data_IF_780588081454
#
_entry.id   IF_780588081454
#
_cell.length_a   1.000
_cell.length_b   1.000
_cell.length_c   1.000
_cell.angle_alpha   90.00
_cell.angle_beta   90.00
_cell.angle_gamma   90.00
#
_symmetry.space_group_name_H-M   'P 1'
#
loop_
_entity.id
_entity.type
_entity.pdbx_description
1 polymer ?
#
# COMPACT_ATOMS: atom_id res chain seq x y z
N UNK A 1 27.41 78.84 9.78
CA UNK A 1 27.64 78.32 10.63
C UNK A 1 26.60 76.85 10.89
N UNK A 2 26.43 76.12 10.17
CA UNK A 2 25.34 74.96 10.04
C UNK A 2 25.69 73.42 10.85
N UNK A 3 25.58 73.92 12.22
CA UNK A 3 25.31 72.31 12.68
C UNK A 3 24.41 71.39 12.44
N UNK A 4 24.88 70.38 11.09
CA UNK A 4 24.03 69.71 11.02
C UNK A 4 23.56 68.31 11.81
N UNK A 5 22.82 67.96 13.00
CA UNK A 5 22.67 67.16 13.83
C UNK A 5 21.95 66.12 12.85
N UNK A 6 22.66 65.09 12.66
CA UNK A 6 22.67 64.09 12.13
C UNK A 6 21.29 62.91 13.03
N UNK A 7 20.12 62.83 12.63
CA UNK A 7 19.20 62.12 13.82
C UNK A 7 19.36 60.64 13.09
N UNK A 8 19.95 59.73 13.71
CA UNK A 8 20.19 58.54 13.84
C UNK A 8 18.74 57.99 13.90
N UNK A 9 17.96 57.10 12.66
CA UNK A 9 17.05 56.70 12.93
C UNK A 9 17.38 55.11 13.30
N UNK A 10 17.22 54.65 14.95
CA UNK A 10 17.33 53.79 15.26
C UNK A 10 15.84 52.62 15.03
N UNK A 11 15.86 52.25 13.79
CA UNK A 11 14.96 51.14 12.89
C UNK A 11 14.85 50.19 14.24
N UNK A 12 14.25 49.46 15.26
CA UNK A 12 14.35 48.42 15.53
C UNK A 12 13.39 47.76 15.21
N UNK A 13 13.96 46.79 14.57
CA UNK A 13 12.75 45.29 13.63
C UNK A 13 12.41 44.86 15.21
N UNK A 14 11.60 44.80 15.49
CA UNK A 14 11.01 43.43 16.47
C UNK A 14 10.59 42.73 15.13
N UNK A 15 11.60 41.83 15.25
CA UNK A 15 11.35 40.09 14.78
C UNK A 15 10.39 39.41 15.65
N UNK A 16 9.08 39.07 14.86
CA UNK A 16 8.15 38.43 15.60
C UNK A 16 9.02 37.07 15.03
N UNK A 17 9.51 36.59 15.91
CA UNK A 17 10.11 35.10 15.82
C UNK A 17 8.52 34.31 16.01
N UNK A 18 7.67 33.94 14.90
CA UNK A 18 6.43 33.16 15.08
C UNK A 18 7.34 31.57 15.17
N UNK A 19 7.61 31.11 16.45
CA UNK A 19 7.77 29.82 16.05
C UNK A 19 6.36 28.51 16.11
N UNK A 20 6.27 28.59 14.56
CA UNK A 20 5.61 27.12 14.25
C UNK A 20 5.95 26.12 14.94
N UNK A 21 5.34 25.68 15.72
CA UNK A 21 5.46 24.54 16.58
C UNK A 21 4.62 23.83 15.47
N UNK A 22 5.02 23.27 14.44
CA UNK A 22 5.11 21.38 13.58
C UNK A 22 4.70 20.73 14.18
N UNK A 23 3.57 20.53 15.39
CA UNK A 23 3.50 19.06 15.97
C UNK A 23 3.68 18.35 14.51
N UNK A 24 5.19 17.64 14.64
CA UNK A 24 5.27 16.50 13.51
C UNK A 24 5.51 15.39 14.33
N UNK A 25 4.24 14.73 13.49
CA UNK A 25 4.19 13.07 14.97
C UNK A 25 5.09 12.55 14.15
N UNK A 26 5.96 12.60 13.15
CA UNK A 26 7.14 11.71 12.80
C UNK A 26 8.60 12.30 12.96
N UNK A 27 9.45 11.90 13.06
CA UNK A 27 10.82 12.55 13.09
C UNK A 27 11.08 13.42 11.74
N UNK A 28 11.33 14.08 11.38
CA UNK A 28 11.43 14.60 10.38
C UNK A 28 13.05 13.51 9.06
N UNK A 29 13.64 13.33 10.21
CA UNK A 29 14.63 12.40 9.42
C UNK A 29 14.20 10.71 9.18
N UNK A 30 13.39 10.18 9.66
CA UNK A 30 12.81 9.40 9.51
C UNK A 30 11.32 9.08 8.04
N UNK A 31 11.15 10.04 7.48
CA UNK A 31 10.06 10.29 6.77
C UNK A 31 10.54 9.83 5.51
N UNK A 32 11.70 10.57 5.16
CA UNK A 32 12.52 10.10 3.64
C UNK A 32 12.78 8.39 4.03
N UNK A 33 12.83 7.94 4.79
CA UNK A 33 12.93 6.29 4.66
C UNK A 33 11.68 5.63 4.39
N UNK A 34 10.89 6.12 5.37
CA UNK A 34 9.37 5.58 5.10
C UNK A 34 8.86 5.60 4.17
N UNK A 35 8.81 6.65 3.21
CA UNK A 35 8.21 7.13 1.81
C UNK A 35 9.05 6.03 1.02
N UNK A 36 10.19 5.93 0.62
CA UNK A 36 11.03 5.46 0.01
C UNK A 36 10.51 3.81 0.68
N UNK A 37 10.63 3.27 1.44
CA UNK A 37 9.98 1.86 1.53
C UNK A 37 8.52 1.93 1.13
N UNK A 38 7.23 2.53 1.56
CA UNK A 38 6.46 2.47 1.04
C UNK A 38 6.18 2.69 -0.47
N UNK A 39 6.79 3.40 -0.79
CA UNK A 39 6.92 3.42 -2.56
C UNK A 39 7.56 2.24 -3.20
N UNK A 40 8.40 1.53 -2.58
CA UNK A 40 9.01 -0.30 -2.85
C UNK A 40 7.76 -1.01 -2.60
N UNK A 41 7.29 -1.10 -1.61
CA UNK A 41 6.34 -2.18 -1.43
C UNK A 41 5.03 -1.91 -2.66
N UNK A 42 4.34 -0.57 -2.80
CA UNK A 42 3.50 -0.39 -4.09
C UNK A 42 3.93 -0.39 -5.37
N UNK A 43 5.32 -0.49 -6.06
CA UNK A 43 5.78 -0.86 -7.07
C UNK A 43 6.41 -2.30 -7.37
N UNK A 44 6.71 -2.88 -6.24
CA UNK A 44 6.41 -4.45 -5.78
C UNK A 44 5.23 -4.60 -6.24
N UNK A 45 4.04 -4.62 -5.91
CA UNK A 45 2.49 -5.04 -5.64
C UNK A 45 2.04 -4.67 -7.01
N UNK A 46 2.71 -3.38 -7.74
CA UNK A 46 2.41 -2.90 -9.12
C UNK A 46 2.74 -3.80 -9.96
N UNK A 47 3.76 -4.75 -9.88
CA UNK A 47 4.34 -5.90 -10.76
C UNK A 47 3.31 -6.99 -11.30
N UNK A 48 2.41 -6.81 -10.12
CA UNK A 48 1.43 -8.22 -10.45
C UNK A 48 0.12 -7.33 -11.14
N UNK A 49 -0.06 -8.30 -12.57
CA UNK A 49 -1.01 -7.45 -13.43
C UNK A 49 -2.23 -8.57 -13.86
N UNK A 50 -3.28 -8.49 -14.50
CA UNK A 50 -4.22 -9.18 -14.88
C UNK A 50 -3.71 -9.79 -16.39
N UNK A 51 -3.39 -11.32 -16.56
CA UNK A 51 -2.92 -12.20 -17.33
C UNK A 51 -1.87 -12.93 -16.78
N UNK A 52 -1.26 -12.50 -15.70
CA UNK A 52 -0.68 -13.15 -14.38
C UNK A 52 -0.70 -14.17 -14.11
N UNK A 53 -0.10 -15.30 -13.58
CA UNK A 53 -1.07 -16.61 -12.38
C UNK A 53 -0.66 -16.42 -11.31
N UNK A 54 -1.68 -17.56 -10.90
CA UNK A 54 -1.91 -17.31 -9.29
C UNK A 54 -0.28 -17.68 -8.96
N UNK A 55 0.31 -18.48 -9.40
CA UNK A 55 1.87 -18.81 -8.53
C UNK A 55 2.83 -17.28 -8.46
N UNK A 56 2.27 -16.34 -9.68
CA UNK A 56 3.55 -15.00 -10.00
C UNK A 56 2.68 -14.30 -8.64
N UNK A 57 1.28 -13.94 -8.59
CA UNK A 57 0.74 -13.28 -7.62
C UNK A 57 1.04 -13.42 -6.08
N UNK A 58 1.44 -15.33 -6.24
CA UNK A 58 2.07 -15.42 -4.65
C UNK A 58 3.03 -15.26 -4.09
N UNK A 59 3.91 -14.63 -5.18
CA UNK A 59 5.36 -14.27 -5.01
C UNK A 59 5.52 -12.80 -4.25
N UNK A 60 4.40 -12.06 -4.39
CA UNK A 60 4.38 -10.37 -3.76
C UNK A 60 2.94 -10.63 -2.73
N UNK A 61 2.00 -11.57 -3.17
CA UNK A 61 1.25 -11.29 -1.71
C UNK A 61 0.71 -12.34 -0.81
N UNK A 62 0.64 -12.72 0.01
CA UNK A 62 -0.07 -14.19 0.67
C UNK A 62 -1.80 -13.99 0.78
N UNK A 63 -2.62 -15.27 0.64
CA UNK A 63 -3.94 -15.12 1.00
C UNK A 63 -4.34 -14.18 2.62
N UNK A 64 -5.26 -13.74 2.94
CA UNK A 64 -6.00 -13.78 3.71
C UNK A 64 -6.41 -14.49 4.40
N UNK A 65 -6.30 -14.39 5.62
CA UNK A 65 -7.57 -15.41 6.60
C UNK A 65 -9.09 -15.03 6.56
N UNK A 66 -10.03 -15.98 6.29
CA UNK A 66 -11.06 -16.11 6.26
C UNK A 66 -11.90 -16.99 4.67
N UNK A 67 -13.00 -16.31 4.58
CA UNK A 67 -14.18 -17.45 3.25
C UNK A 67 -13.58 -16.59 1.91
N UNK A 68 -12.60 -17.67 1.79
CA UNK A 68 -12.19 -17.59 0.35
C UNK A 68 -12.96 -18.43 -0.67
N UNK A 69 -13.00 -17.87 -1.88
CA UNK A 69 -13.94 -18.90 -2.74
C UNK A 69 -12.84 -19.08 -4.14
N UNK A 70 -12.80 -20.36 -5.02
CA UNK A 70 -12.04 -20.56 -5.45
C UNK A 70 -11.75 -19.74 -7.09
N UNK A 71 -12.64 -18.80 -7.07
CA UNK A 71 -12.60 -17.57 -8.05
C UNK A 71 -12.47 -16.35 -7.64
N UNK A 72 -12.15 -16.07 -6.15
CA UNK A 72 -11.95 -14.53 -5.82
C UNK A 72 -11.52 -14.57 -4.32
N UNK A 73 -10.50 -14.02 -4.26
CA UNK A 73 -9.84 -14.16 -2.93
C UNK A 73 -9.26 -12.54 -2.78
N UNK A 74 -9.32 -12.27 -1.51
CA UNK A 74 -8.49 -10.88 -0.92
C UNK A 74 -7.11 -11.50 -0.36
N UNK A 75 -6.17 -10.76 -1.05
CA UNK A 75 -4.54 -10.57 -0.85
C UNK A 75 -4.46 -10.13 -0.42
N UNK A 76 -2.77 -9.85 0.74
CA UNK A 76 -2.79 -9.03 1.48
C UNK A 76 -0.95 -8.66 1.08
N UNK A 77 -0.42 -7.95 0.75
CA UNK A 77 1.20 -7.61 0.32
C UNK A 77 1.95 -8.67 1.54
N UNK A 78 3.10 -9.39 0.79
CA UNK A 78 3.93 -9.81 2.18
C UNK A 78 4.82 -8.78 2.94
N UNK A 79 5.34 -7.48 1.94
CA UNK A 79 6.21 -6.72 2.51
C UNK A 79 5.14 -5.64 4.09
N UNK A 80 3.64 -5.61 2.81
CA UNK A 80 3.11 -5.16 4.45
C UNK A 80 1.73 -5.21 4.58
N UNK A 81 1.61 -6.25 5.58
CA UNK A 81 0.05 -6.32 5.59
C UNK A 81 -1.39 -5.82 5.86
N UNK A 82 -1.16 -4.37 5.53
CA UNK A 82 -2.22 -2.84 5.67
C UNK A 82 -2.42 -3.25 4.14
N UNK A 83 -1.93 -3.29 3.13
CA UNK A 83 -2.01 -3.47 1.59
C UNK A 83 -2.66 -4.83 1.12
N UNK A 84 -4.17 -4.42 1.11
CA UNK A 84 -4.51 -5.45 0.60
C UNK A 84 -5.19 -4.82 -1.57
N UNK A 85 -5.24 -6.50 -1.68
CA UNK A 85 -6.16 -6.44 -3.02
C UNK A 85 -7.11 -7.63 -3.05
N UNK A 86 -7.72 -7.00 -3.83
CA UNK A 86 -9.32 -8.30 -4.68
C UNK A 86 -9.04 -8.75 -5.79
N UNK A 87 -8.73 -10.19 -5.93
CA UNK A 87 -8.35 -10.65 -7.00
C UNK A 87 -9.43 -11.30 -7.34
N UNK A 88 -9.88 -11.92 -9.12
CA UNK A 88 -10.41 -12.74 -9.25
C UNK A 88 -9.70 -13.59 -10.32
N UNK A 89 -10.12 -14.88 -10.39
CA UNK A 89 -8.79 -15.87 -11.33
C UNK A 89 -10.13 -16.60 -12.21
N UNK A 90 -9.62 -17.03 -13.44
CA UNK A 90 -10.32 -18.09 -14.40
C UNK A 90 -9.25 -18.88 -14.00
N UNK A 91 -10.32 -19.77 -13.85
CA UNK A 91 -9.78 -21.42 -13.32
C UNK A 91 -9.44 -22.48 -14.96
N UNK A 92 -7.61 -22.70 -14.21
CA UNK A 92 -7.44 -23.80 -15.35
C UNK A 92 -7.43 -25.28 -15.45
N UNK A 93 -7.45 -25.45 -13.55
CA UNK A 93 -7.79 -26.77 -13.40
C UNK A 93 -8.80 -27.46 -13.95
N UNK A 94 -9.07 -28.87 -14.05
CA UNK A 94 -10.18 -29.65 -14.00
C UNK A 94 -11.23 -29.82 -12.87
N UNK A 95 -12.31 -28.96 -13.00
CA UNK A 95 -13.19 -29.13 -12.01
C UNK A 95 -13.20 -30.59 -11.33
N UNK A 96 -13.26 -30.94 -9.99
CA UNK A 96 -12.92 -32.12 -9.30
C UNK A 96 -14.23 -32.14 -8.72
N UNK A 97 -14.78 -34.00 -8.80
CA UNK A 97 -16.27 -33.84 -7.87
C UNK A 97 -15.67 -34.82 -6.42
N UNK A 98 -16.33 -33.78 -5.66
CA UNK A 98 -16.40 -34.18 -4.30
C UNK A 98 -17.24 -34.93 -4.53
N UNK A 99 -16.80 -35.75 -2.60
CA UNK A 99 -17.65 -36.74 -2.26
C UNK A 99 -19.29 -37.30 -2.35
N UNK A 100 -19.77 -35.60 -2.70
CA UNK A 100 -21.61 -35.57 -3.27
C UNK A 100 -21.35 -35.66 -4.10
N UNK A 101 -20.90 -35.47 -5.26
CA UNK A 101 -20.78 -35.21 -6.86
C UNK A 101 -21.07 -33.97 -7.28
N UNK A 102 -20.79 -32.96 -6.79
CA UNK A 102 -20.63 -31.55 -6.73
C UNK A 102 -19.56 -31.74 -8.00
N UNK A 103 -19.49 -30.94 -8.58
CA UNK A 103 -18.07 -29.90 -9.14
C UNK A 103 -17.98 -28.78 -8.58
N UNK A 104 -16.51 -29.20 -7.67
CA UNK A 104 -15.12 -27.88 -7.08
C UNK A 104 -14.34 -27.54 -8.12
N UNK A 105 -14.42 -26.28 -7.98
CA UNK A 105 -13.33 -25.81 -8.73
C UNK A 105 -11.94 -25.87 -7.97
N UNK A 106 -10.45 -26.68 -7.78
CA UNK A 106 -9.70 -26.36 -7.54
C UNK A 106 -9.12 -25.57 -7.66
N UNK A 107 -8.35 -25.14 -6.50
CA UNK A 107 -7.43 -23.90 -7.26
C UNK A 107 -6.28 -24.09 -7.57
N UNK A 108 -5.73 -23.89 -8.53
CA UNK A 108 -4.20 -23.85 -9.45
C UNK A 108 -3.43 -22.97 -9.40
N UNK A 109 -2.03 -23.23 -9.52
CA UNK A 109 -0.81 -21.92 -9.34
C UNK A 109 -1.12 -21.38 -10.50
N UNK A 110 -1.82 -22.43 -11.47
CA UNK A 110 -1.70 -21.79 -12.98
C UNK A 110 -3.32 -21.13 -13.51
N UNK A 111 -3.59 -21.06 -12.22
CA UNK A 111 -4.85 -19.57 -12.73
C UNK A 111 -4.59 -18.38 -13.11
N UNK A 112 -5.35 -17.77 -13.90
CA UNK A 112 -4.91 -16.78 -14.59
C UNK A 112 -5.95 -16.17 -13.88
N UNK A 113 -5.02 -14.54 -13.60
CA UNK A 113 -5.98 -13.23 -12.96
C UNK A 113 -6.55 -13.03 -14.44
N UNK A 114 -7.96 -12.60 -13.94
CA UNK A 114 -8.99 -12.04 -15.08
C UNK A 114 -9.36 -10.28 -14.56
N UNK A 115 -9.47 -10.41 -13.31
CA UNK A 115 -9.77 -8.49 -12.77
C UNK A 115 -8.74 -8.83 -11.36
N UNK A 116 -8.38 -7.44 -10.90
CA UNK A 116 -7.49 -7.18 -10.35
C UNK A 116 -7.57 -5.57 -9.66
N UNK A 117 -8.04 -5.51 -8.00
CA UNK A 117 -7.91 -4.35 -8.11
C UNK A 117 -6.89 -3.18 -7.67
N UNK A 118 -7.07 -1.95 -7.81
CA UNK A 118 -6.23 -1.17 -6.98
C UNK A 118 -5.56 -1.52 -5.71
N UNK A 119 -4.53 -1.85 -5.11
CA UNK A 119 -3.75 -1.56 -3.77
C UNK A 119 -4.98 -0.60 -2.82
N UNK A 120 -5.54 -0.77 -1.61
CA UNK A 120 -6.00 -0.16 -0.75
C UNK A 120 -5.70 -0.67 0.67
N UNK A 121 -5.48 0.29 1.87
CA UNK A 121 -5.38 0.03 3.45
C UNK A 121 -6.77 -0.60 3.67
N UNK A 122 -6.28 -1.69 4.88
CA UNK A 122 -7.24 -2.17 5.57
C UNK A 122 -6.64 -2.99 6.55
N UNK A 123 -7.82 -2.56 7.46
CA UNK A 123 -6.28 -3.31 8.74
C UNK A 123 -6.50 -5.03 8.51
N UNK A 124 -5.74 -5.82 9.19
CA UNK A 124 -5.29 -7.07 9.15
C UNK A 124 -7.18 -7.60 9.78
N UNK A 125 -7.07 -9.10 9.28
CA UNK A 125 -8.77 -9.56 10.16
C UNK A 125 -7.57 -10.77 10.58
N UNK A 126 -7.90 -10.90 11.30
CA UNK A 126 -7.33 -12.11 12.72
C UNK A 126 -8.29 -12.96 12.83
N UNK A 127 -8.14 -14.43 12.19
CA UNK A 127 -9.21 -15.04 12.93
C UNK A 127 -9.21 -15.94 14.31
#
# INVERSE_FOLDING_TARGET
MNRRRALGLFATAIGVSVSSQAHAFADPESRPEHVRWVAKVMEKMETIKVGDTRKSLLRVFTTEGGLSTSLGHTYVSQDCPLFKIDVKFHATGRPELDLDGRETSVESDDDIITALSRPYLAFPVYD
#
